data_IF_449851422850
#
_entry.id   IF_449851422850
#
_cell.length_a   1.000
_cell.length_b   1.000
_cell.length_c   1.000
_cell.angle_alpha   90.00
_cell.angle_beta   90.00
_cell.angle_gamma   90.00
#
_symmetry.space_group_name_H-M   'P 1'
#
loop_
_entity.id
_entity.type
_entity.pdbx_description
1 polymer ?
#
# COMPACT_ATOMS: atom_id res chain seq x y z
N UNK A 1 -70.75 58.96 -39.01
CA UNK A 1 -69.04 59.25 -38.26
C UNK A 1 -68.84 58.21 -36.82
N UNK A 2 -66.86 58.06 -36.95
CA UNK A 2 -66.27 57.05 -35.54
C UNK A 2 -65.91 56.50 -36.47
N UNK A 3 -64.97 55.94 -36.79
CA UNK A 3 -63.82 54.81 -36.99
C UNK A 3 -62.88 54.87 -35.56
N UNK A 4 -63.06 53.51 -34.51
CA UNK A 4 -62.31 53.31 -33.51
C UNK A 4 -61.48 52.88 -34.13
N UNK A 5 -60.15 53.37 -34.04
CA UNK A 5 -58.67 53.64 -34.00
C UNK A 5 -58.17 52.11 -33.14
N UNK A 6 -57.68 51.57 -33.56
CA UNK A 6 -56.72 50.02 -32.89
C UNK A 6 -55.47 50.27 -32.38
N UNK A 7 -55.62 50.87 -31.09
CA UNK A 7 -54.28 51.26 -30.42
C UNK A 7 -52.88 49.93 -30.99
N UNK A 8 -52.14 50.10 -31.66
CA UNK A 8 -51.07 48.99 -31.51
C UNK A 8 -49.69 49.04 -30.95
N UNK A 9 -49.75 48.24 -30.08
CA UNK A 9 -48.52 47.72 -29.14
C UNK A 9 -47.82 47.97 -29.42
N UNK A 10 -46.32 49.19 -29.69
CA UNK A 10 -45.51 49.83 -29.64
C UNK A 10 -44.41 48.92 -28.93
N UNK A 11 -44.15 47.98 -29.13
CA UNK A 11 -43.12 47.33 -28.02
C UNK A 11 -42.23 46.57 -27.92
N UNK A 12 -41.67 45.85 -29.13
CA UNK A 12 -41.32 44.48 -29.46
C UNK A 12 -40.14 44.49 -30.30
N UNK A 13 -39.29 45.95 -30.51
CA UNK A 13 -38.09 45.84 -31.83
C UNK A 13 -36.65 45.75 -31.11
N UNK A 14 -36.79 46.66 -29.88
CA UNK A 14 -35.32 47.22 -29.46
C UNK A 14 -34.83 46.55 -28.18
N UNK A 15 -35.56 45.43 -27.91
CA UNK A 15 -35.10 44.20 -26.71
C UNK A 15 -34.04 42.84 -27.35
N UNK A 16 -33.98 42.89 -28.76
CA UNK A 16 -33.02 41.71 -29.47
C UNK A 16 -31.75 41.86 -28.80
N UNK A 17 -30.90 42.48 -28.45
CA UNK A 17 -29.45 42.60 -28.33
C UNK A 17 -29.87 42.63 -26.66
N UNK A 18 -30.64 42.97 -25.93
CA UNK A 18 -30.64 42.61 -23.82
C UNK A 18 -30.57 40.83 -24.06
N UNK A 19 -31.46 40.40 -24.86
CA UNK A 19 -31.80 38.78 -24.45
C UNK A 19 -30.18 38.44 -24.50
N UNK A 20 -29.97 38.40 -25.80
CA UNK A 20 -28.35 38.00 -26.10
C UNK A 20 -27.11 37.91 -25.30
N UNK A 21 -27.14 39.28 -24.62
CA UNK A 21 -26.28 39.28 -23.38
C UNK A 21 -26.83 38.48 -21.96
N UNK A 22 -28.42 38.69 -21.60
CA UNK A 22 -28.36 37.81 -20.89
C UNK A 22 -28.68 36.41 -21.04
N UNK A 23 -28.56 35.71 -21.89
CA UNK A 23 -28.35 34.17 -22.47
C UNK A 23 -27.03 33.76 -22.42
N UNK A 24 -26.18 34.70 -22.70
CA UNK A 24 -25.15 34.26 -22.39
C UNK A 24 -24.43 34.62 -20.94
N UNK A 25 -24.84 35.33 -20.27
CA UNK A 25 -24.53 35.53 -18.56
C UNK A 25 -25.39 33.71 -18.70
N UNK A 26 -26.08 33.73 -18.55
CA UNK A 26 -26.89 31.93 -17.81
C UNK A 26 -26.04 31.09 -18.48
N UNK A 27 -25.77 31.20 -19.86
CA UNK A 27 -24.75 30.31 -20.09
C UNK A 27 -23.12 30.20 -19.40
N UNK A 28 -22.59 31.16 -19.50
CA UNK A 28 -21.67 31.00 -18.78
C UNK A 28 -21.70 30.46 -17.16
N UNK A 29 -22.34 30.76 -16.45
CA UNK A 29 -22.94 30.80 -15.30
C UNK A 29 -23.35 28.98 -15.21
N UNK A 30 -24.30 28.51 -15.99
CA UNK A 30 -24.07 27.07 -15.89
C UNK A 30 -22.89 26.45 -16.43
N UNK A 31 -22.03 27.09 -17.09
CA UNK A 31 -20.90 26.43 -17.53
C UNK A 31 -19.94 25.91 -16.75
N UNK A 32 -19.86 27.27 -15.92
CA UNK A 32 -18.76 27.32 -14.42
C UNK A 32 -19.21 26.50 -13.26
N UNK A 33 -20.65 26.27 -12.97
CA UNK A 33 -21.47 25.30 -12.51
C UNK A 33 -20.64 23.95 -12.55
N UNK A 34 -21.14 23.45 -14.31
CA UNK A 34 -20.75 22.20 -14.44
C UNK A 34 -19.52 22.05 -14.64
N UNK A 35 -18.42 23.01 -14.67
CA UNK A 35 -17.01 22.78 -14.46
C UNK A 35 -16.77 22.53 -13.34
N UNK A 36 -17.13 23.06 -11.98
CA UNK A 36 -16.79 23.15 -10.78
C UNK A 36 -17.49 21.62 -10.50
N UNK A 37 -18.28 21.02 -10.57
CA UNK A 37 -19.26 20.06 -10.44
C UNK A 37 -17.98 18.68 -10.74
N UNK A 38 -17.55 18.88 -12.59
CA UNK A 38 -16.60 18.43 -12.75
C UNK A 38 -15.61 17.57 -11.85
N UNK A 39 -14.93 19.16 -11.88
CA UNK A 39 -13.70 19.06 -10.65
C UNK A 39 -13.97 18.59 -9.47
N UNK A 40 -15.06 18.55 -8.65
CA UNK A 40 -14.97 17.37 -7.43
C UNK A 40 -15.25 16.26 -7.79
N UNK A 41 -15.86 15.89 -8.84
CA UNK A 41 -16.27 14.39 -9.09
C UNK A 41 -14.52 13.56 -9.10
N UNK A 42 -13.93 14.09 -9.98
CA UNK A 42 -12.36 14.07 -10.31
C UNK A 42 -11.24 14.12 -9.49
N UNK A 43 -11.65 14.63 -8.22
CA UNK A 43 -10.79 14.76 -6.86
C UNK A 43 -11.46 13.49 -6.19
N UNK A 44 -12.72 13.34 -5.57
CA UNK A 44 -13.46 12.13 -5.53
C UNK A 44 -12.84 10.58 -6.22
N UNK A 45 -12.56 10.88 -7.65
CA UNK A 45 -12.31 9.44 -8.61
C UNK A 45 -10.78 9.13 -7.67
N UNK A 46 -9.95 10.44 -7.71
CA UNK A 46 -8.50 10.01 -7.93
C UNK A 46 -8.30 9.46 -6.20
N UNK A 47 -8.87 9.92 -5.16
CA UNK A 47 -9.36 9.74 -3.73
C UNK A 47 -9.64 8.88 -3.86
N UNK A 48 -10.40 7.92 -4.25
CA UNK A 48 -11.22 6.47 -4.89
C UNK A 48 -9.94 5.40 -5.06
N UNK A 49 -9.37 5.85 -6.07
CA UNK A 49 -8.75 5.18 -6.82
C UNK A 49 -7.28 5.09 -5.86
N UNK A 50 -6.63 5.94 -5.39
CA UNK A 50 -5.45 5.82 -4.40
C UNK A 50 -5.72 4.97 -3.31
N UNK A 51 -7.11 5.20 -2.87
CA UNK A 51 -7.40 4.14 -1.49
C UNK A 51 -7.63 2.98 -1.74
N UNK A 52 -7.81 2.84 -3.17
CA UNK A 52 -8.00 1.35 -3.41
C UNK A 52 -6.74 0.83 -3.61
N UNK A 53 -5.59 1.63 -4.56
CA UNK A 53 -4.54 1.29 -4.63
C UNK A 53 -3.65 0.90 -3.62
N UNK A 54 -3.68 1.91 -2.43
CA UNK A 54 -3.25 1.71 -1.04
C UNK A 54 -3.66 0.20 -0.33
N UNK A 55 -5.13 -0.28 -0.58
CA UNK A 55 -5.78 -1.63 -0.49
C UNK A 55 -4.91 -2.63 -0.68
N UNK A 56 -4.48 -2.39 -2.01
CA UNK A 56 -4.00 -3.90 -2.77
C UNK A 56 -2.43 -4.04 -2.47
N UNK A 57 -1.67 -2.66 -2.44
CA UNK A 57 -0.34 -2.93 -1.84
C UNK A 57 -0.39 -3.71 -0.61
N UNK A 58 -1.29 -3.22 0.69
CA UNK A 58 -1.34 -4.16 1.85
C UNK A 58 -1.67 -5.30 1.74
N UNK A 59 -2.60 -5.94 0.55
CA UNK A 59 -2.77 -7.10 0.63
C UNK A 59 -1.49 -7.67 -0.67
N UNK A 60 -1.22 -7.49 -0.90
CA UNK A 60 0.18 -7.94 -1.02
C UNK A 60 1.26 -8.20 -0.60
N UNK A 61 1.73 -7.03 0.33
CA UNK A 61 2.59 -6.93 1.34
C UNK A 61 2.02 -7.97 2.84
N UNK A 62 0.75 -8.55 2.76
CA UNK A 62 0.30 -9.47 3.72
C UNK A 62 0.50 -11.16 3.04
N UNK A 63 0.41 -11.01 1.75
CA UNK A 63 0.66 -11.95 1.18
C UNK A 63 2.10 -12.93 1.27
N UNK A 64 3.06 -11.61 0.97
CA UNK A 64 4.63 -12.16 1.03
C UNK A 64 4.79 -11.96 2.87
N UNK A 65 4.69 -11.76 3.78
CA UNK A 65 4.77 -11.92 4.77
C UNK A 65 4.06 -13.60 5.33
N UNK A 66 3.13 -14.22 4.75
CA UNK A 66 2.39 -15.64 4.58
C UNK A 66 3.58 -16.01 4.35
N UNK A 67 3.95 -15.77 2.38
CA UNK A 67 4.69 -16.42 2.10
C UNK A 67 6.76 -16.62 2.98
N UNK A 68 6.79 -15.81 3.53
CA UNK A 68 8.37 -15.75 4.12
C UNK A 68 7.72 -16.41 5.11
N UNK A 69 6.62 -16.61 5.84
CA UNK A 69 6.23 -17.78 6.95
C UNK A 69 6.48 -18.86 7.04
N UNK A 70 5.92 -19.25 5.60
CA UNK A 70 5.70 -20.16 4.77
C UNK A 70 7.73 -20.85 4.97
N UNK A 71 8.31 -20.00 4.85
CA UNK A 71 9.84 -20.19 4.28
C UNK A 71 9.98 -20.69 5.17
N UNK A 72 9.52 -19.80 6.77
CA UNK A 72 10.20 -20.29 7.74
C UNK A 72 9.76 -21.34 8.45
N UNK A 73 8.09 -21.64 8.07
CA UNK A 73 8.02 -23.04 8.37
C UNK A 73 8.98 -24.38 8.14
N UNK A 74 9.52 -24.31 6.56
CA UNK A 74 10.08 -24.88 5.68
C UNK A 74 11.55 -25.59 6.17
N UNK A 75 11.77 -24.21 6.93
CA UNK A 75 13.50 -24.39 7.07
C UNK A 75 13.75 -25.17 8.61
N UNK A 76 15.03 -25.92 8.11
CA UNK A 76 15.15 -27.06 9.26
C UNK A 76 16.39 -26.22 10.27
N UNK A 77 16.97 -25.38 9.85
CA UNK A 77 18.12 -24.33 10.57
C UNK A 77 18.04 -23.31 10.04
N UNK A 78 19.01 -22.18 10.75
CA UNK A 78 19.26 -20.86 10.39
C UNK A 78 20.72 -20.63 9.74
N UNK A 79 20.48 -21.90 9.24
CA UNK A 79 22.22 -21.71 8.64
C UNK A 79 21.83 -20.93 7.46
N UNK A 80 21.73 -20.40 6.61
CA UNK A 80 21.51 -19.56 5.50
C UNK A 80 21.03 -17.85 5.55
N UNK A 81 20.91 -17.85 6.98
CA UNK A 81 20.09 -16.20 7.74
C UNK A 81 22.18 -15.25 7.81
N UNK A 82 21.98 -14.99 6.71
CA UNK A 82 23.67 -13.55 6.13
C UNK A 82 24.10 -14.57 5.23
N UNK A 83 23.62 -15.38 4.62
CA UNK A 83 24.99 -16.12 3.58
C UNK A 83 23.47 -15.45 2.11
N UNK A 84 22.32 -15.95 2.39
CA UNK A 84 21.03 -15.56 1.19
C UNK A 84 20.75 -14.03 1.17
N UNK A 85 20.71 -12.72 0.50
CA UNK A 85 20.55 -11.95 0.20
C UNK A 85 19.43 -11.30 0.92
N UNK A 86 18.16 -12.08 0.75
CA UNK A 86 17.21 -11.68 2.12
C UNK A 86 16.50 -12.51 3.19
N UNK A 87 17.95 -12.99 4.26
CA UNK A 87 18.13 -13.52 5.01
C UNK A 87 19.00 -13.38 5.74
N UNK A 88 18.82 -12.16 6.75
CA UNK A 88 19.43 -11.20 7.76
C UNK A 88 19.84 -11.70 8.95
N UNK A 89 20.98 -11.89 9.37
CA UNK A 89 21.74 -11.68 11.18
C UNK A 89 20.81 -11.14 11.68
N UNK A 90 20.83 -11.05 13.28
CA UNK A 90 20.48 -10.15 14.00
C UNK A 90 22.03 -8.92 14.11
N UNK A 91 20.95 -7.72 13.44
CA UNK A 91 21.96 -6.39 13.28
C UNK A 91 22.52 -6.69 11.80
N UNK A 92 22.08 -7.61 10.90
CA UNK A 92 22.60 -7.62 9.82
C UNK A 92 21.67 -6.74 9.01
N UNK A 93 20.91 -7.00 9.21
CA UNK A 93 19.36 -6.34 8.42
C UNK A 93 19.62 -5.05 8.14
N UNK A 94 18.58 -4.34 6.87
CA UNK A 94 19.13 -3.17 6.19
C UNK A 94 18.23 -1.90 7.42
N UNK A 95 18.86 -0.78 7.98
CA UNK A 95 18.79 0.03 8.74
C UNK A 95 17.52 0.88 8.37
N UNK A 96 17.22 1.27 7.26
CA UNK A 96 16.39 2.27 7.20
C UNK A 96 15.24 1.24 5.92
N UNK A 97 13.80 1.14 6.22
CA UNK A 97 12.73 1.22 5.26
C UNK A 97 12.43 1.31 4.45
N UNK A 98 12.62 2.90 4.27
CA UNK A 98 12.18 3.62 2.93
C UNK A 98 13.37 3.50 2.24
N UNK A 99 14.44 3.40 2.42
CA UNK A 99 15.72 3.51 1.45
C UNK A 99 15.27 2.38 0.21
N UNK A 100 15.27 3.62 -1.25
CA UNK A 100 15.06 2.16 -2.26
C UNK A 100 16.52 0.94 -2.16
N UNK A 101 17.48 1.21 -1.47
CA UNK A 101 18.57 0.14 -1.16
C UNK A 101 18.36 -1.08 -0.85
N UNK A 102 17.06 -0.79 0.38
CA UNK A 102 16.51 -2.04 0.91
C UNK A 102 15.80 -2.96 0.02
N UNK A 103 15.33 -2.09 -0.84
CA UNK A 103 14.32 -3.31 -1.38
C UNK A 103 15.06 -3.64 -3.46
N UNK A 104 16.25 -3.42 -3.03
CA UNK A 104 16.94 -4.28 -4.29
C UNK A 104 17.07 -5.26 -4.01
N UNK A 105 18.39 -6.33 -4.82
CA UNK A 105 18.42 -8.02 -5.16
C UNK A 105 19.51 -7.75 -3.65
N UNK A 106 20.79 -7.23 -3.18
CA UNK A 106 21.37 -7.51 -2.64
C UNK A 106 20.40 -7.86 -0.94
N UNK A 107 19.66 -7.03 -0.52
CA UNK A 107 18.83 -7.14 0.87
C UNK A 107 17.35 -7.37 0.53
N UNK A 108 17.00 -8.21 -0.77
CA UNK A 108 15.54 -8.34 -0.66
C UNK A 108 15.45 -9.33 -1.74
N UNK A 109 14.02 -10.05 -1.49
CA UNK A 109 13.62 -11.08 -2.20
C UNK A 109 12.89 -10.70 -3.14
N UNK A 110 12.37 -10.97 -4.19
CA UNK A 110 11.00 -10.33 -4.93
C UNK A 110 10.00 -11.75 -5.28
N UNK A 111 9.15 -11.65 -4.70
CA UNK A 111 8.16 -12.88 -5.30
C UNK A 111 6.67 -12.43 -5.82
N UNK A 112 6.34 -12.71 -7.00
CA UNK A 112 4.82 -12.44 -7.24
C UNK A 112 3.86 -12.99 -6.62
N UNK A 113 2.89 -12.62 -6.50
CA UNK A 113 1.58 -12.66 -5.66
C UNK A 113 0.89 -13.42 -6.19
N UNK A 114 -0.57 -14.29 -5.90
CA UNK A 114 -1.56 -14.71 -6.95
C UNK A 114 -3.00 -13.51 -7.15
N UNK A 115 -2.55 -12.54 -7.35
CA UNK A 115 -3.42 -11.14 -7.16
C UNK A 115 -2.64 -10.54 -8.64
N UNK A 116 -3.76 -10.42 -9.24
CA UNK A 116 -3.37 -9.56 -10.43
C UNK A 116 -3.68 -8.34 -11.08
N UNK A 117 -3.33 -7.61 -11.22
CA UNK A 117 -3.40 -6.38 -12.00
C UNK A 117 -4.29 -6.59 -13.45
N UNK A 118 -5.41 -5.49 -13.61
CA UNK A 118 -6.51 -5.51 -15.02
C UNK A 118 -6.08 -5.99 -16.18
N UNK A 119 -4.57 -5.72 -16.15
CA UNK A 119 -4.06 -6.29 -17.55
C UNK A 119 -3.90 -7.73 -17.27
N UNK A 120 -4.05 -8.46 -16.06
CA UNK A 120 -3.78 -9.46 -16.13
C UNK A 120 -2.16 -10.28 -15.65
N UNK A 121 -0.90 -9.02 -15.23
CA UNK A 121 -0.18 -8.82 -14.51
C UNK A 121 -0.18 -9.48 -13.45
N UNK A 122 0.71 -10.51 -12.99
CA UNK A 122 0.59 -10.86 -11.68
C UNK A 122 1.40 -9.76 -10.49
N UNK A 123 0.74 -9.27 -9.62
CA UNK A 123 1.42 -8.13 -8.65
C UNK A 123 2.37 -8.68 -8.00
N UNK A 124 3.59 -8.04 -7.69
CA UNK A 124 4.64 -8.86 -7.04
C UNK A 124 4.79 -7.42 -5.78
N UNK A 125 6.01 -8.08 -5.06
CA UNK A 125 6.52 -7.04 -4.43
C UNK A 125 8.12 -8.23 -3.87
N UNK A 126 8.37 -7.62 -2.70
CA UNK A 126 9.67 -8.18 -1.91
C UNK A 126 9.56 -8.11 -0.73
N UNK A 127 10.19 -8.94 -0.08
CA UNK A 127 10.21 -9.38 1.31
C UNK A 127 12.39 -9.90 1.64
N UNK A 128 12.17 -9.53 2.86
CA UNK A 128 13.52 -9.80 3.82
C UNK A 128 12.96 -10.15 5.18
N UNK A 129 13.96 -11.59 5.66
CA UNK A 129 13.69 -12.05 6.74
C UNK A 129 14.83 -11.84 7.41
N UNK A 130 14.93 -10.94 8.75
CA UNK A 130 15.96 -10.74 10.03
C UNK A 130 15.62 -11.79 11.41
N UNK A 131 16.76 -12.47 11.65
CA UNK A 131 16.68 -13.49 12.60
C UNK A 131 16.70 -12.08 14.54
N UNK A 132 15.90 -12.09 14.60
CA UNK A 132 15.41 -11.41 15.57
C UNK A 132 15.92 -11.74 17.33
N UNK A 133 16.62 -12.72 17.21
CA UNK A 133 17.28 -13.65 18.94
C UNK A 133 16.31 -14.77 18.92
N UNK A 134 16.54 -15.31 19.94
CA UNK A 134 15.88 -16.63 20.92
C UNK A 134 14.61 -15.59 21.90
N UNK A 135 13.57 -16.43 21.70
CA UNK A 135 12.33 -16.28 22.81
C UNK A 135 12.87 -16.81 24.35
N UNK A 136 13.51 -15.68 25.28
CA UNK A 136 13.85 -16.77 26.36
C UNK A 136 12.98 -16.96 27.09
N UNK A 137 12.97 -18.47 27.56
CA UNK A 137 12.19 -18.63 28.23
C UNK A 137 12.67 -18.24 30.14
N UNK A 138 11.75 -17.44 30.74
CA UNK A 138 12.50 -16.47 31.65
C UNK A 138 12.25 -18.06 33.12
N UNK A 139 12.96 -18.73 32.92
CA UNK A 139 13.45 -19.87 34.23
C UNK A 139 14.56 -19.11 34.92
N UNK A 140 14.29 -18.24 36.05
CA UNK A 140 15.44 -18.11 36.77
C UNK A 140 16.62 -18.61 36.97
N UNK A 141 16.45 -20.04 37.00
CA UNK A 141 17.72 -21.29 37.05
C UNK A 141 18.28 -21.59 36.13
N UNK A 142 17.85 -21.23 34.84
CA UNK A 142 18.83 -21.27 33.46
C UNK A 142 19.93 -19.63 33.27
N UNK A 143 19.34 -18.83 34.07
CA UNK A 143 20.60 -17.58 33.50
C UNK A 143 21.85 -17.81 34.57
N UNK A 144 22.13 -19.09 35.38
CA UNK A 144 22.92 -19.29 36.25
C UNK A 144 23.98 -20.21 35.43
N UNK A 145 24.20 -20.54 34.68
CA UNK A 145 24.73 -22.01 33.93
C UNK A 145 25.87 -21.08 33.01
N UNK A 146 27.36 -20.60 33.72
CA UNK A 146 28.29 -20.72 33.46
C UNK A 146 29.31 -22.19 33.20
N UNK A 147 29.75 -22.25 31.81
CA UNK A 147 30.61 -22.91 31.45
C UNK A 147 30.00 -24.30 31.55
N UNK A 148 29.72 -24.80 30.25
CA UNK A 148 29.57 -26.34 30.13
C UNK A 148 29.50 -27.35 30.92
N UNK A 149 28.32 -27.60 31.67
CA UNK A 149 27.77 -29.21 31.61
C UNK A 149 26.64 -29.09 31.93
N UNK A 150 26.04 -29.49 30.98
CA UNK A 150 24.29 -29.93 31.07
C UNK A 150 22.95 -29.11 30.48
N UNK A 151 23.53 -28.86 29.29
CA UNK A 151 21.95 -28.20 28.71
C UNK A 151 20.59 -29.82 29.16
N UNK A 152 19.97 -29.46 29.35
CA UNK A 152 19.06 -30.31 29.03
C UNK A 152 18.19 -29.82 27.89
N UNK A 153 18.35 -30.78 26.88
CA UNK A 153 17.94 -30.75 25.65
C UNK A 153 16.09 -31.82 26.31
N UNK A 154 15.30 -30.42 25.82
CA UNK A 154 14.24 -31.03 26.21
C UNK A 154 12.52 -29.99 25.78
N UNK A 155 12.97 -29.19 25.81
CA UNK A 155 11.90 -28.08 25.13
C UNK A 155 12.57 -27.38 24.00
N UNK A 156 12.57 -27.70 22.18
CA UNK A 156 13.75 -26.83 21.68
C UNK A 156 13.00 -25.53 21.65
N UNK A 157 14.57 -24.59 21.07
CA UNK A 157 14.51 -23.66 21.52
C UNK A 157 13.70 -22.70 20.28
N UNK A 158 13.07 -21.71 20.90
CA UNK A 158 12.28 -20.73 20.00
C UNK A 158 13.15 -19.38 19.59
N UNK A 159 13.04 -19.32 18.14
CA UNK A 159 13.82 -18.62 17.61
C UNK A 159 12.51 -17.20 17.15
N UNK A 160 13.08 -16.57 17.06
CA UNK A 160 12.16 -14.93 16.57
C UNK A 160 12.72 -14.53 15.11
N UNK A 161 11.87 -14.29 14.34
CA UNK A 161 11.82 -14.03 12.96
C UNK A 161 11.39 -12.55 12.58
N UNK A 162 12.16 -11.27 12.35
CA UNK A 162 11.34 -10.58 12.28
C UNK A 162 11.05 -10.03 10.37
N UNK A 163 10.01 -10.38 10.06
CA UNK A 163 9.72 -10.74 8.84
C UNK A 163 9.54 -8.86 8.19
N UNK A 164 9.98 -8.64 6.54
CA UNK A 164 9.59 -7.19 6.30
C UNK A 164 9.13 -7.51 5.06
N UNK A 165 8.21 -6.92 4.68
CA UNK A 165 7.48 -7.08 3.33
C UNK A 165 6.51 -5.60 3.02
N UNK A 166 7.63 -5.65 1.58
CA UNK A 166 6.96 -4.41 0.76
C UNK A 166 5.91 -4.87 -0.61
N UNK A 167 4.58 -4.58 -0.11
CA UNK A 167 4.09 -4.88 -1.44
C UNK A 167 3.80 -3.54 -2.22
N UNK A 168 3.80 -3.73 -3.41
CA UNK A 168 3.41 -2.81 -4.33
C UNK A 168 1.96 -2.55 -4.91
N UNK A 169 1.42 -1.58 -5.17
CA UNK A 169 -0.36 -1.50 -5.50
C UNK A 169 0.27 -1.80 -7.19
N UNK A 170 -1.66 -1.61 -7.75
CA UNK A 170 -1.91 -1.27 -9.04
C UNK A 170 -0.72 -0.53 -9.81
N UNK A 171 -0.29 0.68 -9.02
CA UNK A 171 1.02 1.93 -9.81
C UNK A 171 2.25 1.65 -8.64
N UNK A 172 3.08 2.01 -9.53
CA UNK A 172 4.73 1.30 -9.02
C UNK A 172 5.16 2.42 -8.14
N UNK A 173 4.06 3.50 -7.85
CA UNK A 173 4.41 4.33 -6.99
C UNK A 173 3.63 4.30 -5.58
N UNK A 174 2.45 3.31 -5.53
CA UNK A 174 2.15 3.15 -3.86
C UNK A 174 2.44 1.86 -3.38
N UNK A 175 3.52 2.36 -2.74
CA UNK A 175 4.01 0.91 -1.58
C UNK A 175 3.06 0.78 0.09
N UNK A 176 3.42 -0.48 0.25
CA UNK A 176 2.70 -0.47 2.05
C UNK A 176 3.89 -1.36 2.31
N UNK A 177 4.31 -1.01 3.48
CA UNK A 177 5.35 -1.98 4.61
C UNK A 177 5.07 -2.58 5.81
N UNK A 178 5.25 -3.93 5.71
CA UNK A 178 4.63 -4.77 7.14
C UNK A 178 5.43 -5.14 7.68
N UNK A 179 5.60 -4.99 9.23
CA UNK A 179 6.64 -5.50 9.70
C UNK A 179 6.07 -6.87 10.57
N UNK A 180 6.34 -7.86 10.41
CA UNK A 180 5.70 -9.07 11.36
C UNK A 180 6.64 -9.80 12.26
N UNK A 181 6.78 -10.43 13.44
CA UNK A 181 7.30 -10.91 14.00
C UNK A 181 6.58 -12.47 14.58
N UNK A 182 7.82 -13.20 14.01
CA UNK A 182 7.03 -15.09 13.92
C UNK A 182 8.09 -15.44 14.69
N UNK A 183 7.75 -16.57 15.01
CA UNK A 183 8.23 -17.59 16.48
C UNK A 183 8.29 -19.10 15.82
N UNK A 184 9.31 -19.40 15.63
CA UNK A 184 9.34 -20.96 15.09
C UNK A 184 10.33 -21.73 16.35
N UNK A 185 9.55 -23.27 16.52
CA UNK A 185 10.33 -24.18 17.36
C UNK A 185 10.71 -24.75 16.68
N UNK A 186 12.01 -25.26 16.30
CA UNK A 186 13.33 -25.76 16.22
C UNK A 186 13.19 -27.08 17.01
#
# INVERSE_FOLDING_TARGET
>A
MNTLGYSRFSGLSQQRGAVLVISLIVLLVLTLIGVSAARTVLLEEKMTFASRDAKVALEVAESLVKAAESEIEEMSTTGDFGITAHLHREGEGPDSLFDSATWDTGNSASKSVSMEAPDGTALTGRYYVELAGNANKEDPADSITVGGYGQTTGGGEIKVFRIVAQGRGLTDSTTRIIISHYGKRF
#
